data_IF_549010275091
#
_entry.id   IF_549010275091
#
_cell.length_a   1.000
_cell.length_b   1.000
_cell.length_c   1.000
_cell.angle_alpha   90.00
_cell.angle_beta   90.00
_cell.angle_gamma   90.00
#
_symmetry.space_group_name_H-M   'P 1'
#
loop_
_entity.id
_entity.type
_entity.pdbx_description
1 polymer ?
#
# COMPACT_ATOMS: atom_id res chain seq x y z
N UNK A 1 -16.80 2.12 13.46
CA UNK A 1 -16.68 3.07 12.59
C UNK A 1 -17.09 2.76 11.45
N UNK A 2 -17.71 3.51 9.94
CA UNK A 2 -18.25 2.35 8.89
C UNK A 2 -16.49 2.92 8.15
N UNK A 3 -15.75 1.47 7.76
CA UNK A 3 -14.40 1.62 6.67
C UNK A 3 -15.50 1.93 5.38
N UNK A 4 -14.70 2.74 4.65
CA UNK A 4 -15.81 3.51 3.22
C UNK A 4 -14.43 2.36 2.16
N UNK A 5 -15.26 1.86 1.33
CA UNK A 5 -14.09 1.05 0.18
C UNK A 5 -13.50 1.73 -0.53
N UNK A 6 -12.37 1.38 -0.92
CA UNK A 6 -11.43 1.90 -1.80
C UNK A 6 -11.24 1.30 -3.47
N UNK A 7 -12.29 1.65 -4.29
CA UNK A 7 -12.15 1.40 -5.56
C UNK A 7 -11.08 1.32 -6.31
N UNK A 8 -10.04 2.69 -6.30
CA UNK A 8 -8.81 2.76 -6.79
C UNK A 8 -8.07 3.66 -5.99
N UNK A 9 -7.18 2.56 -5.46
CA UNK A 9 -5.52 3.37 -4.66
C UNK A 9 -5.03 3.99 -4.90
N UNK A 10 -5.05 4.45 -6.02
CA UNK A 10 -4.11 5.62 -6.43
C UNK A 10 -4.61 6.70 -6.54
N UNK A 11 -5.74 6.87 -6.42
CA UNK A 11 -7.03 7.56 -6.20
C UNK A 11 -6.89 8.39 -4.65
N UNK A 12 -7.00 7.74 -4.21
CA UNK A 12 -7.36 7.37 -2.74
C UNK A 12 -5.89 8.02 -1.62
N UNK A 13 -4.60 7.69 -2.28
CA UNK A 13 -3.38 8.09 -1.64
C UNK A 13 -3.51 9.56 -1.81
N UNK A 14 -3.77 10.69 -1.20
CA UNK A 14 -3.11 12.11 -1.20
C UNK A 14 -1.81 12.04 -1.96
N UNK A 15 -1.05 13.16 -2.76
CA UNK A 15 0.09 13.73 -3.08
C UNK A 15 1.06 13.91 -1.80
N UNK A 16 0.86 14.17 -1.06
CA UNK A 16 1.68 14.97 0.54
C UNK A 16 1.89 13.10 1.39
N UNK A 17 0.99 12.06 1.01
CA UNK A 17 0.82 10.81 1.64
C UNK A 17 1.80 9.90 0.78
N UNK A 18 1.63 9.90 -0.69
CA UNK A 18 2.21 8.91 -1.39
C UNK A 18 4.44 9.42 -1.37
N UNK A 19 4.55 10.73 -0.88
CA UNK A 19 5.86 10.93 -0.42
C UNK A 19 6.23 10.56 0.46
N UNK A 20 5.47 10.33 1.87
CA UNK A 20 5.58 9.83 2.83
C UNK A 20 5.88 8.48 2.25
N UNK A 21 5.12 7.83 1.86
CA UNK A 21 5.40 6.27 1.82
C UNK A 21 6.37 6.06 0.91
N UNK A 22 7.06 6.61 -0.19
CA UNK A 22 7.54 6.74 -0.84
C UNK A 22 9.31 6.71 -0.07
N UNK A 23 9.33 7.24 0.97
CA UNK A 23 10.27 7.73 1.44
C UNK A 23 10.70 7.05 2.55
N UNK A 24 9.07 6.64 3.77
CA UNK A 24 9.60 5.64 5.14
C UNK A 24 9.50 4.50 4.03
N UNK A 25 8.60 4.08 3.48
CA UNK A 25 8.43 2.35 3.05
C UNK A 25 9.55 1.94 1.71
N UNK A 26 9.44 2.48 0.79
CA UNK A 26 10.28 2.52 -0.17
C UNK A 26 11.89 2.98 -0.63
N UNK A 27 11.54 3.75 0.64
CA UNK A 27 13.18 3.86 0.63
C UNK A 27 13.91 4.74 -0.44
N UNK A 28 12.82 5.97 -0.72
CA UNK A 28 13.16 6.89 -1.39
C UNK A 28 12.99 6.28 -3.20
N UNK A 29 12.44 4.95 -3.68
CA UNK A 29 11.96 4.12 -4.94
C UNK A 29 10.99 4.52 -5.13
N UNK A 30 10.59 5.91 -5.94
CA UNK A 30 9.41 6.39 -6.60
C UNK A 30 9.50 5.07 -8.38
N UNK A 31 9.87 4.26 -8.11
CA UNK A 31 9.55 3.65 -8.90
C UNK A 31 8.86 1.85 -8.60
N UNK A 32 9.74 1.79 -7.56
CA UNK A 32 8.85 0.28 -6.79
C UNK A 32 7.72 0.85 -6.12
N UNK A 33 7.80 1.62 -5.48
CA UNK A 33 6.14 2.45 -5.58
C UNK A 33 5.09 2.23 -6.58
N UNK A 34 5.38 3.25 -7.12
CA UNK A 34 4.42 3.44 -8.15
C UNK A 34 3.98 1.90 -9.00
N UNK A 35 5.42 0.87 -8.95
CA UNK A 35 4.63 -0.22 -9.50
C UNK A 35 3.82 -1.21 -8.58
N UNK A 36 4.54 -0.90 -7.21
CA UNK A 36 3.71 -1.54 -6.70
C UNK A 36 1.77 -1.48 -6.63
N UNK A 37 1.92 0.06 -5.98
CA UNK A 37 0.73 0.27 -6.06
C UNK A 37 -0.43 -0.04 -7.06
N UNK A 38 0.48 0.37 -8.71
CA UNK A 38 -0.46 0.33 -10.03
C UNK A 38 -0.83 -1.69 -9.83
N UNK A 39 0.11 -2.63 -9.49
CA UNK A 39 -0.02 -3.91 -9.37
C UNK A 39 -1.24 -4.19 -8.26
N UNK A 40 -1.53 -3.79 -7.09
CA UNK A 40 -2.03 -3.85 -6.10
C UNK A 40 -3.52 -3.56 -6.59
N UNK A 41 -3.64 -2.47 -7.17
CA UNK A 41 -4.84 -1.97 -7.45
C UNK A 41 -5.32 -2.26 -9.14
N UNK A 42 -4.48 -3.39 -9.43
CA UNK A 42 -4.95 -4.31 -10.63
C UNK A 42 -5.72 -5.77 -10.43
N UNK A 43 -5.38 -5.86 -8.72
CA UNK A 43 -5.83 -7.05 -7.92
C UNK A 43 -6.87 -7.28 -8.11
N UNK A 44 -7.59 -8.13 -8.40
CA UNK A 44 -9.40 -8.79 -8.04
C UNK A 44 -9.21 -9.32 -6.59
N UNK A 45 -7.81 -9.96 -5.98
CA UNK A 45 -8.27 -11.22 -5.15
C UNK A 45 -7.51 -10.44 -3.93
N UNK A 46 -8.03 -10.47 -2.23
CA UNK A 46 -7.39 -9.91 -1.31
C UNK A 46 -6.13 -10.54 -1.05
N UNK A 47 -6.18 -12.45 -0.99
CA UNK A 47 -5.16 -12.41 -0.75
C UNK A 47 -4.23 -12.92 -2.06
N UNK A 48 -4.39 -12.75 -2.90
CA UNK A 48 -3.22 -11.97 -3.87
C UNK A 48 -2.24 -10.84 -3.15
N UNK A 49 -3.37 -9.88 -3.07
CA UNK A 49 -2.74 -8.64 -2.31
C UNK A 49 -2.47 -8.44 -0.86
N UNK A 50 -2.44 -9.63 -0.25
CA UNK A 50 -1.95 -9.56 1.08
C UNK A 50 -0.85 -10.33 1.17
N UNK A 51 -0.60 -11.53 0.15
CA UNK A 51 0.70 -11.95 -0.81
C UNK A 51 1.48 -11.31 -0.92
N UNK A 52 1.05 -10.41 -1.93
CA UNK A 52 2.16 -9.61 -2.37
C UNK A 52 2.55 -8.42 -1.34
N UNK A 53 2.15 -7.82 -0.76
CA UNK A 53 2.48 -7.26 0.67
C UNK A 53 3.15 -7.54 1.21
N UNK A 54 3.08 -8.52 2.01
CA UNK A 54 4.30 -9.15 2.75
C UNK A 54 5.31 -9.59 2.62
N UNK A 55 5.08 -9.86 0.66
CA UNK A 55 6.71 -9.88 0.47
C UNK A 55 7.39 -8.38 0.38
N UNK A 56 6.23 -7.11 -0.41
CA UNK A 56 6.85 -6.22 -0.66
C UNK A 56 7.68 -5.47 1.22
N UNK A 57 7.14 -5.91 2.24
CA UNK A 57 7.07 -5.93 3.29
C UNK A 57 8.88 -6.22 4.24
N UNK A 58 8.67 -7.56 3.51
CA UNK A 58 10.05 -8.73 3.77
C UNK A 58 11.62 -7.82 2.59
N UNK A 59 11.27 -7.31 1.31
CA UNK A 59 12.25 -6.65 0.40
C UNK A 59 12.12 -5.52 1.04
N UNK A 60 11.73 -4.48 1.17
CA UNK A 60 12.22 -3.39 1.68
C UNK A 60 12.05 -3.17 3.54
N UNK A 61 12.02 -4.29 3.79
CA UNK A 61 11.89 -4.44 5.67
C UNK A 61 11.59 -3.25 6.17
N UNK A 62 9.93 -3.55 5.98
CA UNK A 62 8.88 -2.77 6.58
C UNK A 62 8.84 -2.89 7.91
N UNK A 63 8.29 -1.84 9.37
CA UNK A 63 8.65 -2.35 10.44
C UNK A 63 7.17 -2.10 10.57
N UNK A 64 6.65 -3.36 11.14
CA UNK A 64 5.26 -3.53 11.40
C UNK A 64 4.51 -2.29 12.56
N UNK A 65 5.46 -2.26 13.22
CA UNK A 65 4.68 -0.49 14.46
C UNK A 65 4.89 0.09 13.64
N UNK A 66 5.47 0.83 12.44
CA UNK A 66 5.23 1.95 11.56
C UNK A 66 3.97 2.37 11.64
N UNK A 67 2.96 3.40 11.54
CA UNK A 67 2.27 3.85 11.31
C UNK A 67 1.86 4.29 9.50
N UNK A 68 2.74 4.58 9.05
CA UNK A 68 2.67 4.41 7.65
C UNK A 68 2.49 3.05 6.87
N UNK A 69 3.08 2.35 7.51
CA UNK A 69 3.02 0.74 6.95
C UNK A 69 1.22 0.27 7.60
N UNK A 70 1.05 0.31 8.97
CA UNK A 70 -0.20 0.31 9.43
C UNK A 70 -1.42 0.85 8.38
N UNK A 71 -1.04 2.37 8.01
CA UNK A 71 -1.95 3.05 7.11
C UNK A 71 -1.92 2.37 5.80
N UNK A 72 -1.19 2.53 5.05
CA UNK A 72 -1.00 1.73 3.76
C UNK A 72 -1.83 0.19 3.85
N UNK A 73 -1.39 -1.07 4.65
CA UNK A 73 -1.84 -1.85 4.80
C UNK A 73 -3.81 -1.80 5.47
N UNK A 74 -4.26 -0.79 5.95
CA UNK A 74 -5.52 -0.36 6.31
C UNK A 74 -5.97 0.00 4.54
N UNK A 75 -5.26 0.82 4.14
CA UNK A 75 -5.77 1.11 2.64
C UNK A 75 -5.64 -0.04 1.82
N UNK A 76 -5.12 -0.76 1.49
CA UNK A 76 -5.02 -1.92 1.23
C UNK A 76 -5.72 -3.08 1.59
N UNK A 77 -6.45 -3.52 2.38
CA UNK A 77 -7.28 -3.89 2.99
C UNK A 77 -8.62 -3.40 2.56
N UNK A 78 -8.92 -2.23 2.63
CA UNK A 78 -10.06 -1.81 1.98
C UNK A 78 -10.74 -1.70 0.50
N UNK A 79 -9.80 -1.84 -0.16
CA UNK A 79 -9.91 -2.14 -1.71
C UNK A 79 -9.91 -3.73 -2.22
N UNK A 80 -10.55 -4.49 -1.35
CA UNK A 80 -10.40 -5.89 -1.38
C UNK A 80 -11.79 -6.20 -0.32
N UNK A 81 -12.72 -5.11 0.29
CA UNK A 81 -14.04 -5.81 0.91
C UNK A 81 -15.24 -5.85 0.35
#
# INVERSE_FOLDING_TARGET
MQQTPIHDLKKAISINKKFEFINQLFKGDHEAYAKSIHYINGLTNGNEADTFFRNLKREFSWDEENKLFLELADMVRRRFM
#
